data_IF_508583938759
#
_entry.id   IF_508583938759
#
_cell.length_a   1.000
_cell.length_b   1.000
_cell.length_c   1.000
_cell.angle_alpha   90.00
_cell.angle_beta   90.00
_cell.angle_gamma   90.00
#
_symmetry.space_group_name_H-M   'P 1'
#
loop_
_entity.id
_entity.type
_entity.pdbx_description
1 polymer ?
#
# COMPACT_ATOMS: atom_id res chain seq x y z
N UNK A 1 -9.23 15.63 -12.86
CA UNK A 1 -9.44 14.47 -12.45
C UNK A 1 -7.82 13.68 -11.85
N UNK A 2 -8.72 13.73 -11.12
CA UNK A 2 -8.26 13.23 -9.67
C UNK A 2 -8.56 11.84 -9.24
N UNK A 3 -8.15 10.69 -9.68
CA UNK A 3 -8.52 9.91 -9.12
C UNK A 3 -7.26 8.58 -9.37
N UNK A 4 -7.43 8.14 -7.94
CA UNK A 4 -6.92 6.42 -8.00
C UNK A 4 -6.03 6.55 -7.61
N UNK A 5 -5.42 7.20 -5.94
CA UNK A 5 -4.85 6.20 -5.50
C UNK A 5 -5.31 5.50 -3.94
N UNK A 6 -6.65 5.10 -4.41
CA UNK A 6 -7.28 4.62 -3.61
C UNK A 6 -7.26 2.93 -3.94
N UNK A 7 -6.62 2.37 -2.23
CA UNK A 7 -6.75 0.98 -2.28
C UNK A 7 -5.35 0.42 -3.10
N UNK A 8 -4.44 0.58 -2.42
CA UNK A 8 -3.57 -0.75 -2.50
C UNK A 8 -3.53 -1.41 -1.45
N UNK A 9 -4.75 -2.21 -1.49
CA UNK A 9 -5.15 -3.53 -1.12
C UNK A 9 -4.91 -4.41 -2.62
N UNK A 10 -3.84 -4.82 -2.46
CA UNK A 10 -3.31 -5.85 -3.17
C UNK A 10 -3.98 -6.12 -4.84
N UNK A 11 -4.25 -5.35 -5.83
CA UNK A 11 -4.35 -6.12 -6.92
C UNK A 11 -3.35 -5.71 -8.14
N UNK A 12 -2.34 -5.83 -7.68
CA UNK A 12 -1.59 -5.76 -9.27
C UNK A 12 -1.48 -7.61 -9.51
N UNK A 13 -2.26 -8.01 -10.65
CA UNK A 13 -2.31 -9.21 -11.50
C UNK A 13 -2.22 -8.41 -12.78
N UNK A 14 -1.07 -8.66 -13.15
CA UNK A 14 0.16 -9.05 -14.26
C UNK A 14 0.83 -7.91 -14.69
N UNK A 15 2.15 -8.90 -14.73
CA UNK A 15 3.33 -8.57 -15.71
C UNK A 15 4.00 -7.51 -14.27
N UNK A 16 4.63 -7.73 -13.11
CA UNK A 16 5.89 -7.75 -12.46
C UNK A 16 6.85 -9.03 -12.37
N UNK A 17 7.05 -10.11 -13.33
CA UNK A 17 7.73 -11.20 -13.14
C UNK A 17 9.43 -10.50 -12.95
N UNK A 18 9.63 -10.78 -11.20
CA UNK A 18 10.71 -11.48 -10.96
C UNK A 18 11.82 -10.09 -10.84
N UNK A 19 11.72 -9.52 -9.23
CA UNK A 19 12.74 -9.99 -8.20
C UNK A 19 12.35 -9.04 -7.20
N UNK A 20 11.85 -10.34 -6.29
CA UNK A 20 11.64 -10.19 -4.21
C UNK A 20 13.33 -9.40 -4.17
N UNK A 21 13.14 -8.12 -3.36
CA UNK A 21 13.90 -7.57 -3.11
C UNK A 21 13.79 -7.44 -1.17
N UNK A 22 15.36 -7.93 -0.64
CA UNK A 22 15.53 -8.47 0.24
C UNK A 22 14.82 -7.97 1.82
N UNK A 23 13.57 -6.99 1.64
CA UNK A 23 12.59 -6.57 2.75
C UNK A 23 12.06 -8.01 2.89
N UNK A 24 11.28 -8.78 2.17
CA UNK A 24 10.76 -9.93 1.32
C UNK A 24 11.36 -10.91 2.57
N UNK A 25 12.47 -11.23 1.73
CA UNK A 25 13.58 -12.49 2.82
C UNK A 25 13.59 -12.00 4.22
N UNK A 26 13.66 -10.63 4.85
CA UNK A 26 13.99 -10.42 6.45
C UNK A 26 12.78 -10.46 6.85
N UNK A 27 11.45 -10.22 6.19
CA UNK A 27 9.87 -10.17 6.43
C UNK A 27 9.73 -11.83 6.59
N UNK A 28 9.68 -12.77 5.53
CA UNK A 28 9.52 -13.86 5.44
C UNK A 28 10.52 -14.98 6.02
N UNK A 29 11.55 -14.47 7.12
CA UNK A 29 12.72 -15.27 7.39
C UNK A 29 11.79 -14.82 8.97
N UNK A 30 11.43 -13.82 9.55
CA UNK A 30 10.73 -13.67 10.71
C UNK A 30 9.55 -14.23 10.93
N UNK A 31 8.71 -14.30 10.16
CA UNK A 31 7.51 -14.60 9.97
C UNK A 31 7.55 -15.96 9.80
N UNK A 32 8.80 -16.90 9.20
CA UNK A 32 8.80 -18.37 9.16
C UNK A 32 9.05 -18.73 10.47
N UNK A 33 9.80 -17.89 11.62
CA UNK A 33 10.19 -18.19 12.89
C UNK A 33 8.87 -18.59 13.66
N UNK A 34 8.11 -17.85 13.39
CA UNK A 34 6.71 -17.72 14.32
C UNK A 34 5.96 -18.51 14.16
N UNK A 35 5.79 -19.17 12.62
CA UNK A 35 5.63 -20.12 12.35
C UNK A 35 6.20 -21.22 12.73
N UNK A 36 7.34 -21.52 12.86
CA UNK A 36 8.32 -22.36 13.24
C UNK A 36 7.61 -22.67 15.08
N UNK A 37 7.64 -21.98 16.01
CA UNK A 37 7.19 -21.52 17.17
C UNK A 37 6.09 -21.77 17.55
N UNK A 38 4.76 -21.26 16.82
CA UNK A 38 3.80 -22.10 17.20
C UNK A 38 3.45 -23.38 16.86
N UNK A 39 4.07 -23.95 15.60
CA UNK A 39 4.08 -25.56 15.63
C UNK A 39 4.54 -26.42 16.45
N UNK A 40 5.34 -25.62 17.00
CA UNK A 40 6.14 -26.41 18.24
C UNK A 40 5.28 -26.22 19.51
N UNK A 41 4.58 -25.62 19.62
CA UNK A 41 2.96 -25.07 20.93
C UNK A 41 2.27 -25.80 20.29
N UNK A 42 1.55 -26.14 19.27
CA UNK A 42 0.43 -27.09 18.37
C UNK A 42 0.85 -28.39 18.98
N UNK A 43 2.32 -29.38 18.97
CA UNK A 43 2.73 -30.32 19.28
C UNK A 43 2.27 -30.81 20.63
N UNK A 44 2.70 -29.64 21.48
CA UNK A 44 2.07 -29.83 23.21
C UNK A 44 0.57 -29.83 23.74
N UNK A 45 -0.05 -28.79 22.69
CA UNK A 45 -1.41 -28.58 23.02
C UNK A 45 -2.34 -28.56 21.56
N UNK A 46 -2.71 -29.48 20.75
CA UNK A 46 -3.34 -29.48 19.70
C UNK A 46 -4.81 -29.59 20.05
N UNK A 47 -5.76 -29.32 20.58
CA UNK A 47 -6.48 -28.80 21.30
C UNK A 47 -6.72 -27.69 21.28
N UNK A 48 -6.04 -26.49 20.94
CA UNK A 48 -6.32 -25.21 21.01
C UNK A 48 -6.40 -25.14 19.56
N UNK A 49 -7.64 -23.99 19.58
CA UNK A 49 -8.23 -23.78 17.80
C UNK A 49 -7.66 -22.52 18.03
N UNK A 50 -7.10 -22.00 18.76
CA UNK A 50 -6.65 -20.33 18.71
C UNK A 50 -5.30 -20.25 17.81
N UNK A 51 -4.43 -21.86 18.35
CA UNK A 51 -3.24 -21.55 17.87
C UNK A 51 -3.06 -22.06 16.49
N UNK A 52 -3.97 -22.73 15.96
CA UNK A 52 -4.11 -22.80 14.15
C UNK A 52 -4.61 -21.86 13.63
N UNK A 53 -5.40 -20.95 14.23
CA UNK A 53 -5.41 -19.27 13.77
C UNK A 53 -5.02 -18.66 13.40
N UNK A 54 -4.30 -18.45 14.30
CA UNK A 54 -3.07 -17.92 14.08
C UNK A 54 -1.84 -17.72 13.56
N UNK A 55 -1.31 -19.23 13.04
CA UNK A 55 -0.35 -20.49 12.28
C UNK A 55 -1.75 -19.38 11.11
N UNK A 56 -2.69 -19.90 11.18
CA UNK A 56 -3.19 -19.34 9.47
C UNK A 56 -2.96 -18.67 9.03
N UNK A 57 -3.25 -17.12 9.75
CA UNK A 57 -2.79 -15.52 9.66
C UNK A 57 -1.20 -15.54 9.03
N UNK A 58 -0.40 -16.29 9.93
CA UNK A 58 1.12 -15.99 9.23
C UNK A 58 1.11 -16.77 8.12
N UNK A 59 0.64 -18.02 7.82
CA UNK A 59 0.39 -18.68 6.31
C UNK A 59 0.00 -17.92 4.97
N UNK A 60 -1.23 -17.01 5.73
CA UNK A 60 -1.75 -16.37 4.39
C UNK A 60 -0.66 -15.18 4.54
N UNK A 61 -0.43 -14.36 5.16
CA UNK A 61 0.42 -13.51 4.81
C UNK A 61 1.74 -13.81 4.41
N UNK A 62 2.11 -15.13 4.59
CA UNK A 62 2.86 -16.19 4.03
C UNK A 62 2.91 -16.06 1.48
N UNK A 63 1.81 -15.94 1.52
CA UNK A 63 1.21 -16.46 0.69
C UNK A 63 0.71 -17.98 0.63
N UNK A 64 0.93 -18.80 1.97
CA UNK A 64 0.75 -20.38 1.73
C UNK A 64 -0.85 -20.49 1.96
N UNK A 65 -1.63 -20.30 1.06
CA UNK A 65 -3.01 -20.30 1.28
C UNK A 65 -3.44 -21.68 1.18
N UNK A 66 -2.96 -22.63 1.15
CA UNK A 66 -3.21 -24.49 1.12
C UNK A 66 -2.97 -24.67 3.08
N UNK A 67 -1.97 -24.12 3.38
CA UNK A 67 -1.72 -24.34 4.66
C UNK A 67 -2.48 -23.47 6.03
N UNK A 68 -3.01 -22.44 5.39
CA UNK A 68 -3.77 -21.29 5.98
C UNK A 68 -5.16 -22.11 6.16
N UNK A 69 -5.75 -22.56 5.08
CA UNK A 69 -6.70 -23.30 4.87
C UNK A 69 -7.03 -24.83 5.54
N UNK A 70 -6.13 -25.61 5.72
CA UNK A 70 -5.57 -26.47 6.38
C UNK A 70 -5.91 -26.30 7.73
N UNK A 71 -4.92 -25.28 8.71
CA UNK A 71 -5.08 -24.68 9.80
C UNK A 71 -6.57 -24.40 10.24
N UNK A 72 -7.08 -23.12 9.55
CA UNK A 72 -8.49 -23.12 9.65
C UNK A 72 -9.58 -24.02 9.91
N UNK A 73 -9.59 -25.32 9.24
CA UNK A 73 -10.30 -26.45 9.25
C UNK A 73 -10.30 -27.37 10.42
N UNK A 74 -8.62 -27.15 10.85
CA UNK A 74 -8.42 -27.85 12.13
C UNK A 74 -9.14 -26.77 13.30
N UNK A 75 -8.75 -25.71 13.30
CA UNK A 75 -9.23 -24.59 14.35
C UNK A 75 -11.04 -25.25 14.10
N UNK A 76 -11.90 -25.19 13.29
CA UNK A 76 -13.02 -24.84 12.74
C UNK A 76 -13.89 -26.31 13.04
N UNK A 77 -12.88 -27.71 13.23
CA UNK A 77 -13.40 -29.25 13.89
C UNK A 77 -13.13 -29.08 15.19
N UNK A 78 -12.40 -28.22 15.62
CA UNK A 78 -12.47 -28.10 17.39
C UNK A 78 -13.17 -27.02 17.90
N UNK A 79 -13.60 -26.27 17.00
CA UNK A 79 -14.53 -24.86 17.68
C UNK A 79 -15.16 -24.55 16.13
N UNK A 80 -16.54 -25.41 15.85
CA UNK A 80 -17.19 -24.63 15.00
C UNK A 80 -17.88 -23.46 14.79
N UNK A 81 -17.65 -22.45 15.92
CA UNK A 81 -18.15 -21.43 16.02
C UNK A 81 -17.05 -20.13 16.11
N UNK A 82 -15.92 -20.58 16.45
CA UNK A 82 -14.76 -19.78 16.43
C UNK A 82 -14.73 -18.75 15.56
N UNK A 83 -15.32 -17.18 16.11
CA UNK A 83 -15.27 -16.36 14.80
C UNK A 83 -13.88 -15.93 14.24
N UNK A 84 -13.05 -15.73 14.97
CA UNK A 84 -11.79 -15.89 14.69
C UNK A 84 -11.37 -16.51 13.63
N UNK A 85 -11.30 -17.67 13.28
CA UNK A 85 -11.22 -18.90 12.40
C UNK A 85 -12.26 -18.05 11.13
N UNK A 86 -13.25 -18.26 11.48
CA UNK A 86 -14.21 -17.52 10.50
C UNK A 86 -13.48 -16.32 9.41
N UNK A 87 -13.47 -15.22 10.29
CA UNK A 87 -12.75 -13.96 9.64
C UNK A 87 -11.52 -14.40 9.04
N UNK A 88 -10.59 -15.21 9.94
CA UNK A 88 -9.45 -15.48 8.61
C UNK A 88 -9.85 -16.30 7.58
N UNK A 89 -10.79 -17.02 7.71
CA UNK A 89 -11.03 -17.67 6.39
C UNK A 89 -11.96 -17.17 5.48
N UNK A 90 -12.65 -16.08 5.56
CA UNK A 90 -13.53 -15.32 4.52
C UNK A 90 -12.20 -14.06 3.50
N UNK A 91 -10.76 -13.64 4.96
CA UNK A 91 -9.96 -13.34 4.41
C UNK A 91 -9.01 -13.69 3.05
N UNK A 92 -9.10 -15.71 3.29
CA UNK A 92 -8.58 -16.91 2.74
C UNK A 92 -9.12 -16.85 1.39
N UNK A 93 -10.75 -16.60 1.54
CA UNK A 93 -11.66 -16.40 0.51
C UNK A 93 -11.50 -15.51 -0.34
N UNK A 94 -11.20 -13.98 0.33
CA UNK A 94 -10.71 -12.81 -0.56
C UNK A 94 -9.69 -13.15 -1.43
N UNK A 95 -8.34 -13.60 -0.53
CA UNK A 95 -7.07 -13.78 -1.10
C UNK A 95 -7.57 -14.56 -2.90
N UNK A 96 -8.43 -15.70 -2.47
CA UNK A 96 -8.54 -16.41 -3.75
C UNK A 96 -9.86 -16.38 -4.62
N UNK A 97 -10.40 -14.69 -4.31
CA UNK A 97 -11.45 -14.23 -5.19
C UNK A 97 -12.89 -15.05 -4.50
N UNK A 98 -12.88 -15.88 -4.16
CA UNK A 98 -14.19 -16.39 -3.85
C UNK A 98 -15.05 -15.82 -2.89
N UNK A 99 -15.76 -14.81 -3.72
CA UNK A 99 -17.26 -14.03 -3.43
C UNK A 99 -18.00 -14.87 -2.35
N UNK A 100 -18.73 -15.46 -3.45
CA UNK A 100 -19.46 -16.79 -2.62
C UNK A 100 -19.31 -17.48 -1.44
N UNK A 101 -17.99 -17.80 -1.41
CA UNK A 101 -17.79 -17.89 0.03
C UNK A 101 -17.43 -17.14 0.87
N UNK A 102 -17.16 -16.02 0.34
CA UNK A 102 -16.79 -14.86 1.85
C UNK A 102 -18.40 -14.44 2.30
N UNK A 103 -19.11 -14.12 1.75
CA UNK A 103 -20.43 -14.14 1.89
C UNK A 103 -20.88 -14.76 2.56
N UNK A 104 -21.20 -16.37 2.38
CA UNK A 104 -21.48 -17.50 3.09
C UNK A 104 -20.81 -17.21 4.46
N UNK A 105 -19.27 -17.23 4.42
CA UNK A 105 -18.57 -17.01 6.13
C UNK A 105 -18.76 -16.39 7.00
N UNK A 106 -19.20 -15.60 5.98
CA UNK A 106 -19.08 -13.97 6.85
C UNK A 106 -20.75 -13.77 7.67
N UNK A 107 -21.55 -14.02 6.46
CA UNK A 107 -23.29 -14.66 7.40
C UNK A 107 -23.35 -15.35 8.36
N UNK A 108 -22.56 -16.42 8.25
CA UNK A 108 -22.61 -17.56 9.53
C UNK A 108 -21.71 -17.03 10.66
N UNK A 109 -20.74 -16.19 10.42
CA UNK A 109 -19.91 -15.31 11.50
C UNK A 109 -21.08 -14.20 12.46
N UNK A 110 -22.13 -13.79 11.75
CA UNK A 110 -23.25 -12.92 12.03
C UNK A 110 -23.73 -13.58 13.22
N UNK A 111 -24.55 -14.93 12.08
CA UNK A 111 -25.51 -15.85 13.49
C UNK A 111 -24.75 -16.25 14.47
N UNK A 112 -23.43 -16.47 14.25
CA UNK A 112 -22.92 -17.67 15.81
C UNK A 112 -22.66 -16.08 16.74
N UNK A 113 -22.25 -14.75 16.10
CA UNK A 113 -21.70 -13.93 17.45
C UNK A 113 -22.62 -12.43 16.91
N UNK A 114 -23.85 -12.47 17.18
CA UNK A 114 -24.42 -11.41 16.50
C UNK A 114 -24.14 -9.89 16.63
N UNK A 115 -23.75 -9.80 18.21
CA UNK A 115 -23.03 -8.93 18.51
C UNK A 115 -21.98 -8.31 18.15
N UNK A 116 -20.81 -8.97 17.72
CA UNK A 116 -20.05 -8.36 16.89
C UNK A 116 -19.72 -8.39 15.71
N UNK A 117 -19.34 -6.98 15.68
CA UNK A 117 -19.42 -5.81 14.66
C UNK A 117 -18.54 -5.96 13.51
N UNK A 118 -17.42 -7.22 13.87
CA UNK A 118 -16.55 -7.51 12.63
C UNK A 118 -16.75 -8.04 11.46
N UNK A 119 -17.76 -9.01 11.59
CA UNK A 119 -18.19 -9.77 10.41
C UNK A 119 -19.19 -8.56 9.66
N UNK A 120 -19.66 -7.57 10.25
CA UNK A 120 -20.53 -6.74 9.33
C UNK A 120 -19.89 -5.32 8.91
N UNK A 121 -18.90 -5.08 9.41
CA UNK A 121 -17.36 -4.26 8.95
C UNK A 121 -17.06 -5.10 7.65
N UNK A 122 -16.44 -6.43 8.06
CA UNK A 122 -16.06 -7.21 6.75
C UNK A 122 -16.59 -6.96 5.12
N UNK A 123 -18.50 -7.45 5.50
CA UNK A 123 -19.14 -7.24 4.60
C UNK A 123 -19.34 -6.07 4.17
N UNK A 124 -19.17 -4.54 4.49
CA UNK A 124 -19.26 -3.23 4.25
C UNK A 124 -18.06 -3.23 3.33
N UNK A 125 -16.56 -3.55 4.01
CA UNK A 125 -15.84 -4.00 2.92
C UNK A 125 -16.11 -4.49 1.62
N UNK A 126 -16.31 -5.52 1.59
CA UNK A 126 -16.25 -5.97 0.58
C UNK A 126 -17.69 -5.66 -0.24
N UNK A 127 -18.52 -5.09 0.27
CA UNK A 127 -19.52 -4.53 -0.79
C UNK A 127 -19.12 -3.11 -0.96
N UNK A 128 -18.40 -2.34 -0.35
CA UNK A 128 -17.45 -1.35 -1.06
C UNK A 128 -16.41 -1.42 -2.40
N UNK A 129 -15.81 -2.78 -2.25
CA UNK A 129 -14.85 -3.21 -3.09
C UNK A 129 -16.01 -3.74 -4.51
N UNK A 130 -16.57 -3.68 -4.51
CA UNK A 130 -17.57 -4.18 -5.93
C UNK A 130 -18.56 -2.68 -6.03
N UNK A 131 -18.39 -1.96 -5.60
CA UNK A 131 -18.86 -0.75 -6.14
C UNK A 131 -20.56 -0.77 -5.68
N UNK A 132 -21.17 -1.68 -4.37
CA UNK A 132 -22.14 -1.99 -4.09
C UNK A 132 -22.04 -0.99 -2.90
N UNK A 133 -21.92 0.84 -3.03
CA UNK A 133 -21.38 1.75 -1.75
C UNK A 133 -22.96 1.84 -1.16
N UNK A 134 -24.35 1.26 -1.98
CA UNK A 134 -25.56 1.46 -0.91
C UNK A 134 -25.54 0.68 0.27
N UNK A 135 -25.38 -0.53 -0.70
CA UNK A 135 -25.08 -1.93 0.88
C UNK A 135 -23.75 -1.87 2.02
N UNK A 136 -22.91 -1.65 1.58
CA UNK A 136 -21.83 -0.50 2.43
C UNK A 136 -22.56 -0.05 3.16
N UNK A 137 -22.86 1.27 2.95
CA UNK A 137 -23.53 1.94 4.01
C UNK A 137 -24.77 1.41 5.24
N UNK A 138 -25.12 0.61 4.38
CA UNK A 138 -25.96 -0.13 5.41
C UNK A 138 -25.32 -1.00 6.39
N UNK A 139 -24.68 -1.84 5.90
CA UNK A 139 -23.88 -2.56 7.01
C UNK A 139 -22.80 -1.42 7.80
N UNK A 140 -22.28 -0.32 7.37
CA UNK A 140 -21.65 0.72 8.33
C UNK A 140 -22.76 1.27 9.34
N UNK A 141 -23.91 1.59 9.38
CA UNK A 141 -24.98 2.21 9.56
C UNK A 141 -25.44 1.11 10.95
N UNK A 142 -25.39 -0.43 10.67
CA UNK A 142 -25.89 -1.34 11.38
C UNK A 142 -24.72 -1.72 12.11
N UNK A 143 -23.18 -1.43 12.00
CA UNK A 143 -22.31 -2.11 12.54
C UNK A 143 -22.13 -0.93 13.59
N UNK A 144 -22.84 0.82 13.51
CA UNK A 144 -22.92 1.76 14.29
C UNK A 144 -23.79 2.13 15.38
N UNK A 145 -24.75 1.19 14.90
CA UNK A 145 -26.13 0.97 15.71
C UNK A 145 -25.98 -0.06 16.89
N UNK A 146 -24.54 -1.05 16.93
CA UNK A 146 -24.52 -2.17 17.62
C UNK A 146 -23.34 -1.47 18.38
N UNK A 147 -22.45 -0.70 17.93
CA UNK A 147 -21.23 0.18 18.50
C UNK A 147 -20.98 1.73 17.95
N UNK A 148 -21.72 2.35 18.43
CA UNK A 148 -21.56 3.51 17.95
C UNK A 148 -20.36 4.30 18.17
N UNK A 149 -19.80 4.07 18.81
CA UNK A 149 -17.78 4.38 18.66
C UNK A 149 -16.91 3.43 18.00
N UNK A 150 -17.13 2.36 17.33
CA UNK A 150 -16.76 1.77 16.51
C UNK A 150 -15.70 2.39 15.71
N UNK A 151 -14.08 2.59 15.55
CA UNK A 151 -13.42 2.67 14.82
C UNK A 151 -13.23 2.62 13.47
N UNK A 152 -13.40 1.24 13.36
CA UNK A 152 -13.78 0.77 11.65
C UNK A 152 -14.72 1.22 10.79
N UNK A 153 -15.68 1.17 11.48
CA UNK A 153 -17.29 1.83 10.82
C UNK A 153 -16.84 3.15 10.87
N UNK A 154 -16.41 3.93 11.34
CA UNK A 154 -16.01 5.01 11.23
C UNK A 154 -15.11 5.68 10.05
N UNK A 155 -14.16 4.68 10.34
CA UNK A 155 -13.00 4.58 8.75
C UNK A 155 -14.10 4.25 7.55
N UNK A 156 -14.41 3.40 7.25
CA UNK A 156 -15.54 2.76 6.03
C UNK A 156 -16.69 3.93 5.79
N UNK A 157 -17.07 4.41 6.69
CA UNK A 157 -17.74 5.65 6.66
C UNK A 157 -17.20 6.73 6.25
N UNK A 158 -16.42 6.97 6.30
CA UNK A 158 -15.21 8.26 5.71
C UNK A 158 -15.00 7.62 4.41
N UNK A 159 -14.62 6.19 3.86
CA UNK A 159 -14.47 5.73 2.63
C UNK A 159 -15.48 6.49 2.00
N UNK A 160 -16.53 5.62 2.60
CA UNK A 160 -18.30 6.30 1.27
C UNK A 160 -18.34 7.25 0.99
N UNK A 161 -17.97 8.44 1.81
CA UNK A 161 -18.03 9.78 1.81
C UNK A 161 -16.92 10.28 0.67
N UNK A 162 -15.75 9.38 0.80
CA UNK A 162 -14.52 10.08 -0.55
C UNK A 162 -14.89 9.23 -1.19
N UNK A 163 -15.85 8.61 -1.62
CA UNK A 163 -16.75 7.96 -3.07
C UNK A 163 -17.47 9.09 -3.59
N UNK A 164 -18.60 9.34 -2.75
CA UNK A 164 -19.15 10.80 -2.82
C UNK A 164 -18.59 11.55 -3.32
N UNK A 165 -17.39 11.65 -3.84
CA UNK A 165 -16.62 13.27 -3.33
C UNK A 165 -17.14 14.14 -2.21
N UNK A 166 -17.84 13.74 -0.50
CA UNK A 166 -17.75 14.53 0.04
C UNK A 166 -16.78 14.58 0.94
N UNK A 167 -15.40 15.26 0.82
CA UNK A 167 -14.30 15.19 1.39
C UNK A 167 -14.26 15.89 3.22
N UNK A 168 -15.63 16.84 3.22
CA UNK A 168 -15.57 16.82 4.47
C UNK A 168 -16.05 16.30 5.55
N UNK A 169 -17.18 15.51 4.98
CA UNK A 169 -17.69 14.90 6.26
C UNK A 169 -16.94 13.38 6.42
N UNK A 170 -16.16 13.24 5.07
CA UNK A 170 -15.01 11.89 4.95
C UNK A 170 -14.06 11.97 6.27
N UNK A 171 -13.30 13.55 6.43
CA UNK A 171 -12.64 14.22 7.04
C UNK A 171 -12.99 13.96 8.50
N UNK A 172 -14.20 14.61 8.73
CA UNK A 172 -14.70 14.45 10.15
C UNK A 172 -15.06 12.74 10.62
N UNK A 173 -15.34 12.27 9.19
CA UNK A 173 -15.30 10.47 9.85
C UNK A 173 -14.35 10.11 10.44
N UNK A 174 -13.16 10.04 9.74
CA UNK A 174 -11.58 9.76 9.57
C UNK A 174 -10.95 10.49 11.13
N UNK A 175 -11.67 11.69 11.26
CA UNK A 175 -10.92 12.23 12.65
C UNK A 175 -11.74 11.33 13.71
N UNK A 176 -12.97 11.15 13.10
CA UNK A 176 -14.17 10.40 14.85
C UNK A 176 -13.14 8.80 14.95
N UNK A 177 -13.31 8.18 13.74
CA UNK A 177 -12.53 6.67 13.87
C UNK A 177 -11.05 7.15 14.37
N UNK A 178 -10.01 8.00 14.38
CA UNK A 178 -9.06 8.30 15.19
C UNK A 178 -8.85 8.41 16.43
N UNK A 179 -9.91 9.08 16.75
CA UNK A 179 -10.33 10.15 18.00
C UNK A 179 -10.86 8.63 18.97
N UNK A 180 -11.34 7.49 18.66
CA UNK A 180 -12.07 6.15 19.04
C UNK A 180 -10.91 4.75 19.32
N UNK A 181 -9.89 4.74 18.72
CA UNK A 181 -8.60 4.49 18.27
C UNK A 181 -7.46 4.85 17.67
N UNK A 182 -6.63 5.32 18.67
CA UNK A 182 -5.23 6.54 18.13
C UNK A 182 -4.02 5.22 17.46
N UNK A 183 -4.29 4.01 17.48
CA UNK A 183 -3.02 3.51 17.12
C UNK A 183 -3.94 2.66 15.35
N UNK A 184 -4.80 3.32 15.17
CA UNK A 184 -5.73 2.80 13.96
C UNK A 184 -4.82 3.97 12.97
N UNK A 185 -4.31 3.20 12.25
CA UNK A 185 -3.41 4.03 11.58
C UNK A 185 -3.78 4.49 9.93
N UNK A 186 -4.82 3.87 9.56
CA UNK A 186 -5.93 3.60 8.37
C UNK A 186 -6.31 5.46 8.23
N UNK A 187 -6.77 5.90 9.01
CA UNK A 187 -7.31 6.96 9.01
C UNK A 187 -6.57 8.25 8.95
N UNK A 188 -5.48 8.07 9.51
CA UNK A 188 -4.64 8.90 9.68
C UNK A 188 -3.72 9.34 8.17
N UNK A 189 -3.60 7.98 7.54
CA UNK A 189 -3.36 7.97 6.09
C UNK A 189 -4.03 8.61 5.43
N UNK A 190 -5.22 8.47 5.60
CA UNK A 190 -6.63 9.00 4.92
C UNK A 190 -6.84 10.86 4.85
N UNK A 191 -6.47 11.19 6.22
CA UNK A 191 -6.42 12.42 6.49
C UNK A 191 -5.27 12.85 5.76
N UNK A 192 -3.92 12.72 6.24
CA UNK A 192 -2.83 13.27 5.11
C UNK A 192 -3.20 12.92 3.74
N UNK A 193 -3.51 12.07 3.36
CA UNK A 193 -3.52 12.26 1.66
C UNK A 193 -4.78 13.39 1.49
N UNK A 194 -5.42 13.52 2.05
CA UNK A 194 -7.10 14.63 2.03
C UNK A 194 -6.10 16.13 1.92
N UNK A 195 -4.95 16.07 3.21
CA UNK A 195 -4.67 17.70 3.16
C UNK A 195 -3.50 17.79 2.61
N UNK A 196 -3.15 16.50 1.47
CA UNK A 196 -2.01 16.38 0.85
C UNK A 196 -2.56 16.90 -0.29
N UNK A 197 -3.65 16.15 -1.29
CA UNK A 197 -4.68 16.82 -2.42
C UNK A 197 -4.78 18.62 -2.29
N UNK A 198 -5.14 18.88 -0.92
CA UNK A 198 -5.16 20.25 -1.27
C UNK A 198 -3.96 21.05 -0.99
N UNK A 199 -3.24 20.71 -1.11
CA UNK A 199 -1.87 21.53 -0.65
C UNK A 199 -1.56 21.91 0.68
N UNK A 200 -2.12 21.38 1.52
CA UNK A 200 -2.31 22.07 2.73
C UNK A 200 -1.19 21.33 3.92
N UNK A 201 -0.24 22.27 4.83
CA UNK A 201 0.59 22.13 5.16
C UNK A 201 0.47 21.21 6.52
N UNK A 202 -0.77 20.60 6.81
CA UNK A 202 -1.37 19.77 7.70
C UNK A 202 -1.04 18.62 7.57
N UNK A 203 -0.90 17.98 6.22
CA UNK A 203 -0.87 16.99 5.84
C UNK A 203 0.92 16.63 6.12
N UNK A 204 1.84 17.08 6.07
CA UNK A 204 3.25 17.02 7.12
C UNK A 204 3.13 16.43 8.52
N UNK A 205 2.05 17.06 9.10
CA UNK A 205 1.84 16.61 10.64
C UNK A 205 1.04 15.54 10.85
N UNK A 206 0.12 14.85 10.08
CA UNK A 206 -0.43 13.46 9.86
C UNK A 206 0.22 12.56 9.15
N UNK A 207 1.47 12.74 8.44
CA UNK A 207 1.70 11.44 8.02
C UNK A 207 3.03 11.50 8.64
N UNK A 208 3.44 12.84 9.77
CA UNK A 208 4.34 12.70 10.73
C UNK A 208 3.65 11.16 11.71
N UNK A 209 2.45 11.80 12.37
CA UNK A 209 1.80 10.75 13.45
C UNK A 209 1.55 9.65 12.77
N UNK A 210 1.47 8.98 11.82
CA UNK A 210 0.89 7.66 11.08
C UNK A 210 2.17 7.27 10.87
N UNK A 211 3.95 7.86 10.84
CA UNK A 211 5.14 7.25 10.84
C UNK A 211 5.29 7.01 12.47
N UNK A 212 4.28 7.51 13.45
CA UNK A 212 4.87 7.37 14.66
C UNK A 212 4.49 6.27 15.25
N UNK A 213 2.97 5.98 14.61
CA UNK A 213 2.62 4.04 14.75
C UNK A 213 3.10 3.19 14.46
N UNK A 214 3.25 3.29 13.12
CA UNK A 214 3.60 2.28 12.17
C UNK A 214 5.18 2.84 11.40
N UNK A 215 6.30 2.82 12.51
CA UNK A 215 7.48 3.31 12.06
C UNK A 215 8.34 2.38 10.70
N UNK A 216 8.05 0.62 10.57
CA UNK A 216 8.19 0.37 9.99
C UNK A 216 7.84 0.34 8.06
N UNK A 217 6.20 0.89 8.15
CA UNK A 217 5.91 0.99 7.27
C UNK A 217 6.49 1.91 5.73
N UNK A 218 6.86 1.61 5.30
CA UNK A 218 7.85 1.73 4.20
C UNK A 218 6.50 2.40 3.19
N UNK A 219 5.90 1.89 2.28
CA UNK A 219 4.45 3.04 1.84
C UNK A 219 4.47 4.23 2.24
N UNK A 220 3.91 4.21 3.83
CA UNK A 220 3.49 5.15 4.49
C UNK A 220 4.83 6.29 4.14
N UNK A 221 6.04 5.70 4.32
CA UNK A 221 7.12 6.77 4.17
C UNK A 221 7.65 7.16 2.81
N UNK A 222 7.45 6.03 1.98
CA UNK A 222 7.02 6.52 0.79
C UNK A 222 6.03 8.08 0.16
N UNK A 223 5.01 7.84 0.45
CA UNK A 223 3.89 8.66 0.15
C UNK A 223 4.39 9.89 1.31
N UNK A 224 4.98 10.16 2.31
CA UNK A 224 5.62 10.74 2.81
C UNK A 224 6.49 11.90 2.00
N UNK A 225 7.56 10.90 1.92
CA UNK A 225 8.65 11.74 0.63
C UNK A 225 7.98 11.78 -0.02
N UNK A 226 6.97 11.57 -1.50
CA UNK A 226 6.70 12.50 -2.11
C UNK A 226 5.70 13.26 -2.33
N UNK A 227 5.13 13.39 -1.05
CA UNK A 227 4.34 15.25 -0.62
C UNK A 227 5.90 15.61 0.13
N UNK A 228 6.63 15.40 0.68
CA UNK A 228 7.86 16.60 0.91
C UNK A 228 8.74 17.16 -0.38
N UNK A 229 8.71 16.46 -1.24
CA UNK A 229 9.27 16.70 -2.59
C UNK A 229 8.70 17.71 -3.12
N UNK A 230 7.32 17.37 -3.39
CA UNK A 230 6.17 18.28 -4.41
C UNK A 230 5.85 19.54 -3.46
N UNK A 231 6.26 19.86 -2.50
CA UNK A 231 5.92 20.36 -1.55
C UNK A 231 7.22 21.75 -0.87
N UNK A 232 7.91 21.32 -1.33
CA UNK A 232 9.38 22.52 -1.54
C UNK A 232 9.97 22.05 -0.24
N UNK A 233 10.41 20.37 0.61
CA UNK A 233 11.02 20.14 1.00
C UNK A 233 11.59 19.07 0.86
N UNK A 234 12.83 19.29 -0.42
CA UNK A 234 13.68 18.30 -1.21
C UNK A 234 14.65 17.52 0.01
N UNK A 235 15.44 18.22 0.64
CA UNK A 235 16.50 17.90 1.40
C UNK A 235 15.81 16.46 2.50
N UNK A 236 14.61 16.93 3.31
CA UNK A 236 13.87 16.24 3.68
C UNK A 236 13.10 14.77 3.08
N UNK A 237 12.99 15.34 2.00
CA UNK A 237 12.31 13.64 0.78
C UNK A 237 13.68 12.73 0.48
N UNK A 238 14.84 13.49 0.40
CA UNK A 238 16.19 12.67 0.06
C UNK A 238 16.46 11.44 1.38
N UNK A 239 16.15 12.08 2.45
CA UNK A 239 16.40 11.35 3.76
C UNK A 239 15.67 10.26 4.14
N UNK A 240 14.37 10.70 3.32
CA UNK A 240 13.27 9.54 3.27
C UNK A 240 13.29 8.21 2.33
N UNK A 241 13.87 8.63 1.27
CA UNK A 241 14.36 7.70 0.04
C UNK A 241 15.47 7.27 0.55
N UNK A 242 16.90 8.18 0.87
CA UNK A 242 17.92 7.22 1.32
C UNK A 242 17.64 6.25 2.86
N UNK A 243 16.52 6.69 3.43
CA UNK A 243 16.03 5.11 4.43
C UNK A 243 15.43 3.84 4.06
N UNK A 244 14.63 4.52 2.36
CA UNK A 244 14.04 3.34 2.30
C UNK A 244 15.16 2.60 1.77
N UNK A 245 16.25 3.19 0.34
CA UNK A 245 16.85 2.54 -0.12
C UNK A 245 18.13 1.86 0.89
N UNK A 246 18.07 2.11 2.01
CA UNK A 246 19.04 1.35 3.11
C UNK A 246 18.21 -0.32 3.20
N UNK A 247 16.71 -0.40 3.05
CA UNK A 247 15.88 -1.52 3.29
C UNK A 247 15.87 -2.04 1.94
N UNK A 248 15.54 -1.33 1.14
CA UNK A 248 15.52 -1.53 -0.28
C UNK A 248 16.18 -1.21 -1.51
N UNK A 249 17.92 -1.16 -1.66
CA UNK A 249 18.56 -0.78 -2.42
C UNK A 249 18.35 -0.72 -3.88
N UNK A 250 17.80 -1.86 -4.05
CA UNK A 250 17.28 -2.19 -5.41
C UNK A 250 15.81 -1.24 -6.22
N UNK A 251 15.54 -0.86 -5.22
CA UNK A 251 13.88 -0.26 -5.77
C UNK A 251 13.78 0.84 -6.68
N UNK A 252 13.55 0.51 -8.11
CA UNK A 252 13.46 1.40 -9.09
C UNK A 252 12.79 2.83 -8.56
N UNK A 253 11.66 2.73 -8.10
CA UNK A 253 10.87 4.08 -8.04
C UNK A 253 11.38 5.23 -7.02
N UNK A 254 12.13 4.21 -5.80
CA UNK A 254 12.90 5.33 -4.78
C UNK A 254 13.98 5.72 -5.28
N UNK A 255 15.16 5.21 -6.32
CA UNK A 255 16.43 5.54 -6.98
C UNK A 255 15.82 6.44 -8.18
N UNK A 256 14.52 6.25 -8.53
CA UNK A 256 13.94 7.01 -9.75
C UNK A 256 13.74 8.62 -9.10
N UNK A 257 12.74 8.59 -7.82
CA UNK A 257 12.72 9.88 -7.44
C UNK A 257 13.56 10.53 -6.71
N UNK A 258 14.74 9.56 -6.20
CA UNK A 258 15.84 10.37 -5.49
C UNK A 258 16.69 11.28 -6.76
N UNK A 259 16.72 10.30 -7.80
CA UNK A 259 17.40 11.35 -8.87
C UNK A 259 16.77 12.40 -9.37
N UNK A 260 15.18 12.38 -9.43
CA UNK A 260 14.45 13.18 -9.76
C UNK A 260 14.56 14.77 -8.71
N UNK A 261 14.60 14.58 -7.39
CA UNK A 261 14.98 15.29 -6.82
C UNK A 261 15.95 15.83 -6.82
N UNK A 262 17.05 15.57 -7.11
CA UNK A 262 18.75 16.06 -7.70
C UNK A 262 18.64 17.11 -8.42
N UNK A 263 17.39 16.12 -9.74
CA UNK A 263 17.96 17.21 -10.87
C UNK A 263 16.82 18.20 -10.88
N UNK A 264 15.39 18.10 -10.42
CA UNK A 264 14.74 19.31 -10.53
C UNK A 264 14.42 19.82 -9.11
N UNK A 265 15.08 19.90 -8.35
CA UNK A 265 14.40 20.64 -7.13
C UNK A 265 15.81 21.48 -6.87
N UNK A 266 17.05 20.58 -6.79
CA UNK A 266 18.65 20.93 -6.27
C UNK A 266 19.32 21.42 -7.21
N UNK A 267 19.10 20.43 -8.61
CA UNK A 267 19.87 20.85 -9.94
C UNK A 267 21.69 20.48 -9.75
N UNK A 268 21.86 19.52 -8.65
CA UNK A 268 22.67 18.28 -8.75
C UNK A 268 22.51 17.02 -9.60
N UNK A 269 23.55 17.33 -11.13
CA UNK A 269 23.52 16.89 -11.91
C UNK A 269 24.24 15.44 -12.09
N UNK A 270 25.68 15.69 -11.10
CA UNK A 270 25.90 14.23 -11.19
C UNK A 270 25.14 13.26 -10.12
N UNK A 271 24.40 14.01 -9.02
CA UNK A 271 24.28 12.59 -8.17
C UNK A 271 22.36 12.15 -8.97
N UNK A 272 21.94 12.82 -9.56
CA UNK A 272 21.22 12.56 -10.60
C UNK A 272 20.85 11.65 -11.63
N UNK A 273 22.39 11.75 -12.02
CA UNK A 273 22.97 10.72 -13.17
C UNK A 273 23.50 9.51 -12.40
N UNK A 274 23.51 9.45 -11.20
CA UNK A 274 24.06 8.16 -10.65
C UNK A 274 22.94 7.59 -10.00
N UNK A 275 21.66 8.02 -9.77
CA UNK A 275 20.43 7.63 -9.24
C UNK A 275 20.00 6.99 -11.08
N UNK A 276 19.76 7.84 -12.24
CA UNK A 276 19.21 6.97 -12.88
C UNK A 276 19.96 6.04 -13.60
N UNK A 277 21.08 6.08 -13.30
CA UNK A 277 22.07 4.93 -13.67
C UNK A 277 21.57 3.72 -13.06
N UNK A 278 21.46 3.88 -11.78
CA UNK A 278 21.21 2.90 -10.60
C UNK A 278 19.88 2.16 -11.20
N UNK A 279 19.14 2.82 -11.48
CA UNK A 279 17.64 2.76 -12.25
C UNK A 279 17.79 2.36 -13.44
N UNK A 280 18.63 2.04 -14.37
CA UNK A 280 18.98 1.50 -16.10
C UNK A 280 19.69 0.55 -15.60
N UNK A 281 20.59 0.14 -14.56
CA UNK A 281 20.72 -1.15 -14.21
C UNK A 281 20.20 -2.25 -13.81
N UNK A 282 18.75 -2.04 -13.07
CA UNK A 282 17.69 -2.87 -12.57
C UNK A 282 17.07 -2.78 -13.86
N UNK A 283 16.24 -2.15 -14.89
CA UNK A 283 15.53 -1.83 -15.43
C UNK A 283 16.42 -1.34 -16.63
N UNK A 284 16.73 -1.71 -17.79
CA UNK A 284 17.49 -1.13 -18.89
C UNK A 284 16.36 -0.81 -20.02
N UNK A 285 15.07 -1.07 -19.44
CA UNK A 285 14.08 -0.27 -20.55
C UNK A 285 13.17 0.49 -20.16
N UNK A 286 13.67 1.28 -18.98
CA UNK A 286 12.99 2.30 -17.95
C UNK A 286 13.10 3.82 -18.83
N UNK A 287 12.29 4.10 -19.66
CA UNK A 287 11.85 5.72 -20.25
C UNK A 287 11.94 6.39 -19.88
N UNK A 288 11.53 6.50 -18.62
CA UNK A 288 11.52 7.60 -17.88
C UNK A 288 12.35 8.15 -17.26
N UNK A 289 13.83 7.06 -16.41
CA UNK A 289 14.96 6.93 -16.07
C UNK A 289 15.98 7.54 -17.34
N UNK A 290 15.51 7.14 -18.64
CA UNK A 290 16.33 7.42 -19.94
C UNK A 290 16.13 8.79 -19.98
N UNK A 291 14.99 9.36 -20.17
CA UNK A 291 14.57 10.56 -20.83
C UNK A 291 15.02 11.52 -19.42
N UNK A 292 14.84 11.51 -18.28
CA UNK A 292 15.54 12.58 -17.01
C UNK A 292 17.31 11.87 -16.94
N UNK A 293 17.61 10.74 -17.52
CA UNK A 293 19.00 11.12 -17.60
C UNK A 293 19.56 11.85 -18.89
N UNK A 294 18.45 11.86 -20.22
CA UNK A 294 18.79 13.14 -20.81
C UNK A 294 18.82 14.24 -20.70
N UNK A 295 17.80 14.90 -19.73
CA UNK A 295 17.61 15.99 -19.58
C UNK A 295 18.58 16.13 -18.57
N UNK A 296 19.70 15.81 -17.77
CA UNK A 296 20.31 15.94 -17.15
C UNK A 296 21.51 16.19 -17.51
N UNK A 297 21.83 15.36 -18.88
CA UNK A 297 22.98 15.97 -19.30
C UNK A 297 22.80 17.05 -20.25
N UNK A 298 21.36 17.10 -20.76
CA UNK A 298 21.04 18.30 -21.37
C UNK A 298 21.03 19.98 -20.44
N UNK A 299 20.90 19.75 -19.01
CA UNK A 299 21.56 20.56 -18.00
C UNK A 299 23.03 20.91 -17.79
N UNK A 300 23.66 20.21 -18.09
CA UNK A 300 24.81 20.39 -17.98
C UNK A 300 25.60 20.44 -19.28
N UNK A 301 24.86 20.87 -20.15
CA UNK A 301 25.64 21.24 -21.56
C UNK A 301 26.13 20.16 -22.39
N UNK A 302 25.92 19.24 -22.33
CA UNK A 302 26.40 17.76 -22.78
C UNK A 302 25.39 16.76 -23.92
N UNK A 303 24.96 18.01 -24.69
CA UNK A 303 23.93 17.90 -25.98
C UNK A 303 24.17 16.57 -26.82
N UNK A 304 25.64 16.42 -26.71
CA UNK A 304 25.77 15.01 -27.67
C UNK A 304 25.37 13.99 -26.76
N UNK A 305 25.62 13.51 -25.36
CA UNK A 305 24.93 12.71 -24.31
C UNK A 305 23.72 13.00 -24.26
N UNK A 306 22.93 13.53 -24.24
CA UNK A 306 21.55 14.31 -24.29
C UNK A 306 21.16 13.55 -25.48
N UNK A 307 21.21 13.96 -26.47
CA UNK A 307 20.75 13.60 -27.88
C UNK A 307 21.44 12.27 -28.42
N UNK A 308 22.53 11.35 -27.63
CA UNK A 308 22.16 9.69 -28.08
C UNK A 308 21.61 9.45 -27.11
N UNK A 309 21.02 9.71 -25.78
CA UNK A 309 19.70 9.04 -25.13
C UNK A 309 18.52 9.20 -25.42
N UNK A 310 18.07 10.73 -25.94
CA UNK A 310 16.68 10.58 -26.38
C UNK A 310 16.42 9.92 -27.66
N UNK A 311 17.78 9.73 -28.98
CA UNK A 311 17.55 8.65 -30.13
C UNK A 311 17.80 7.41 -29.62
N UNK A 312 17.78 7.07 -28.41
CA UNK A 312 17.74 5.93 -28.13
C UNK A 312 16.52 5.46 -27.70
N UNK A 313 15.75 6.22 -26.92
CA UNK A 313 14.08 5.98 -26.64
C UNK A 313 13.78 5.90 -27.48
N UNK A 314 13.89 6.96 -28.91
CA UNK A 314 12.75 6.59 -30.27
C UNK A 314 13.27 5.27 -31.24
N UNK A 315 14.09 4.47 -30.49
CA UNK A 315 14.14 3.74 -31.56
C UNK A 315 13.28 2.43 -30.87
N UNK A 316 13.53 2.48 -29.82
CA UNK A 316 12.58 1.70 -29.33
C UNK A 316 11.16 2.24 -29.00
N UNK A 317 10.85 3.23 -28.81
CA UNK A 317 9.20 4.08 -28.68
C UNK A 317 9.58 5.44 -30.08
N UNK A 318 8.81 5.27 -31.18
CA UNK A 318 9.29 6.36 -32.29
C UNK A 318 8.51 7.89 -31.95
N UNK A 319 7.35 7.48 -31.37
CA UNK A 319 6.70 8.44 -30.86
C UNK A 319 6.64 8.86 -29.85
N UNK A 320 7.27 8.87 -29.25
CA UNK A 320 7.64 9.69 -27.78
C UNK A 320 7.84 11.08 -27.93
N UNK A 321 7.04 11.97 -27.86
CA UNK A 321 7.01 13.34 -28.08
C UNK A 321 7.94 14.07 -27.11
N UNK A 322 7.98 13.89 -25.69
CA UNK A 322 9.21 14.46 -25.05
C UNK A 322 10.23 14.16 -25.30
N UNK A 323 10.90 13.23 -26.01
CA UNK A 323 12.22 12.99 -26.70
C UNK A 323 12.53 13.79 -27.73
N UNK A 324 11.67 13.74 -28.73
CA UNK A 324 11.77 14.79 -30.31
C UNK A 324 11.70 15.83 -29.47
N UNK A 325 10.61 16.57 -29.03
CA UNK A 325 10.83 17.73 -28.77
C UNK A 325 12.19 18.38 -27.85
N UNK A 326 12.85 17.51 -27.09
CA UNK A 326 13.69 17.25 -26.18
C UNK A 326 15.27 17.19 -27.27
N UNK A 327 15.42 16.63 -28.80
CA UNK A 327 16.00 16.48 -29.58
C UNK A 327 15.88 17.79 -30.12
N UNK A 328 14.95 18.55 -30.39
CA UNK A 328 14.63 19.93 -31.54
C UNK A 328 15.00 20.92 -30.38
N UNK A 329 15.07 20.81 -29.66
CA UNK A 329 15.28 22.11 -28.92
C UNK A 329 17.02 22.17 -28.53
N UNK A 330 17.40 21.06 -28.66
CA UNK A 330 19.04 21.00 -28.26
C UNK A 330 19.80 21.30 -29.98
N UNK A 331 19.04 20.75 -30.93
CA UNK A 331 19.74 20.69 -31.95
C UNK A 331 19.40 22.79 -32.97
N UNK A 332 18.45 23.68 -32.40
CA UNK A 332 18.47 25.00 -32.83
C UNK A 332 19.61 25.57 -32.14
#
# INVERSE_FOLDING_TARGET
>A
MILMSILVISSCSENVSKKKDNVDDVVLSAVKSDVETISEIIKTDSLNADLYVQRARLNLTNEKISLAIRDINSALSLEKNNIEALLVLADIYYALGDEDNILLTLNKACEYAPLDTRPIIKLSELSFLQGNFRMAGAYVDKALEMDKYNPKAYYMRGMLEMSENDTVAALKSFMTSRMQQSDFIDPLIQIAHIYMAKNDTLAKSFFKEAMEVAPDNYYLKYDYAMYLQDNGFPEEALQCYDSLLEIMPNNTDFNYNKGYVYLVYLGENELALECFNKVLQIDPSSVNALFNKGRTYEQMGDYINAKSIYLQILRNNPDYQLAIDAINRISE
#
